data_IF_984231901637
#
_entry.id   IF_984231901637
#
_cell.length_a   1.000
_cell.length_b   1.000
_cell.length_c   1.000
_cell.angle_alpha   90.00
_cell.angle_beta   90.00
_cell.angle_gamma   90.00
#
_symmetry.space_group_name_H-M   'P 1'
#
loop_
_entity.id
_entity.type
_entity.pdbx_description
1 polymer ?
#
# COMPACT_ATOMS: atom_id res chain seq x y z
N UNK A 1 10.03 5.07 -1.99
CA UNK A 1 8.05 5.03 -2.51
C UNK A 1 7.98 4.14 -2.35
N UNK A 2 7.91 3.57 -4.01
CA UNK A 2 7.38 2.44 -4.86
C UNK A 2 7.95 1.50 -3.91
N UNK A 3 9.03 0.79 -3.69
CA UNK A 3 9.67 -0.31 -2.55
C UNK A 3 8.60 -0.46 -1.61
N UNK A 4 8.51 0.68 -0.92
CA UNK A 4 8.19 0.30 0.37
C UNK A 4 6.19 0.25 0.15
N UNK A 5 5.92 0.51 -1.07
CA UNK A 5 4.30 0.17 -0.96
C UNK A 5 4.57 -0.96 -1.33
N UNK A 6 4.70 -1.74 -2.33
CA UNK A 6 4.78 -3.05 -2.81
C UNK A 6 4.98 -3.85 -1.87
N UNK A 7 6.02 -3.29 -0.68
CA UNK A 7 6.06 -4.39 0.52
C UNK A 7 4.63 -4.58 0.96
N UNK A 8 3.97 -3.31 1.23
CA UNK A 8 2.91 -3.08 2.10
C UNK A 8 1.79 -4.44 1.56
N UNK A 9 1.73 -4.07 0.56
CA UNK A 9 0.79 -4.78 -0.50
C UNK A 9 0.73 -5.87 -0.90
N UNK A 10 1.84 -6.29 -1.28
CA UNK A 10 1.02 -7.95 -1.29
C UNK A 10 1.53 -8.51 0.09
N UNK A 11 2.63 -8.07 1.31
CA UNK A 11 2.58 -8.44 2.40
C UNK A 11 0.87 -8.34 3.34
N UNK A 12 0.33 -7.69 2.99
CA UNK A 12 -1.04 -7.49 3.23
C UNK A 12 -2.21 -8.28 2.86
N UNK A 13 -2.32 -8.88 1.93
CA UNK A 13 -2.55 -9.32 0.97
C UNK A 13 -2.34 -10.78 1.30
N UNK A 14 -1.18 -11.11 1.37
CA UNK A 14 -0.74 -12.74 2.00
C UNK A 14 -1.33 -13.01 3.27
N UNK A 15 -0.95 -12.08 4.14
CA UNK A 15 -1.61 -11.93 5.89
C UNK A 15 -3.07 -12.09 5.66
N UNK A 16 -3.31 -11.61 4.94
CA UNK A 16 -5.23 -11.73 5.15
C UNK A 16 -5.77 -12.85 4.66
N UNK A 17 -4.63 -13.34 3.72
CA UNK A 17 -5.17 -14.77 3.04
C UNK A 17 -5.06 -15.74 4.37
N UNK A 18 -3.59 -15.72 4.79
CA UNK A 18 -3.36 -16.45 6.14
C UNK A 18 -4.88 -16.45 6.94
N UNK A 19 -5.08 -15.22 7.31
CA UNK A 19 -5.86 -14.92 8.19
C UNK A 19 -7.12 -15.43 7.53
N UNK A 20 -8.19 -15.34 6.98
CA UNK A 20 -8.95 -15.98 5.99
C UNK A 20 -8.94 -17.27 6.05
N UNK A 21 -7.86 -17.85 6.85
CA UNK A 21 -8.02 -19.49 6.08
C UNK A 21 -7.71 -20.07 7.18
N UNK A 22 -6.84 -19.69 8.32
CA UNK A 22 -6.71 -20.49 9.24
C UNK A 22 -7.44 -19.47 10.30
N UNK A 23 -7.84 -18.55 10.65
CA UNK A 23 -8.47 -17.66 11.74
C UNK A 23 -10.34 -17.78 11.11
N UNK A 24 -10.45 -17.49 10.09
CA UNK A 24 -11.78 -16.96 9.90
C UNK A 24 -12.80 -18.43 9.03
N UNK A 25 -11.46 -19.49 8.95
CA UNK A 25 -12.78 -20.85 7.96
C UNK A 25 -13.22 -20.30 6.90
N UNK A 26 -12.86 -18.65 6.17
CA UNK A 26 -13.79 -18.32 5.15
C UNK A 26 -13.39 -19.33 3.80
N UNK A 27 -14.66 -19.76 3.01
CA UNK A 27 -15.06 -20.44 2.06
C UNK A 27 -14.46 -19.48 0.63
N UNK A 28 -13.66 -20.30 -0.03
CA UNK A 28 -12.78 -19.68 -1.17
C UNK A 28 -14.21 -18.67 -1.93
N UNK A 29 -15.69 -18.54 -1.46
CA UNK A 29 -16.46 -17.59 -2.22
C UNK A 29 -16.30 -16.26 -1.55
N UNK A 30 -16.41 -16.25 0.14
CA UNK A 30 -16.42 -15.65 1.05
C UNK A 30 -15.35 -14.79 0.92
N UNK A 31 -13.81 -15.48 0.61
CA UNK A 31 -12.85 -14.61 0.73
C UNK A 31 -12.54 -13.79 -0.22
N UNK A 32 -12.92 -14.65 -1.98
CA UNK A 32 -13.17 -13.32 -3.16
C UNK A 32 -14.22 -12.44 -2.84
N UNK A 33 -15.05 -12.60 -2.09
CA UNK A 33 -16.27 -11.52 -1.94
C UNK A 33 -15.39 -10.37 -0.77
N UNK A 34 -14.54 -10.96 -0.02
CA UNK A 34 -13.56 -9.58 0.70
C UNK A 34 -12.62 -8.79 -0.09
N UNK A 35 -11.87 -9.78 -1.05
CA UNK A 35 -11.19 -9.20 -2.07
C UNK A 35 -11.58 -8.25 -3.10
N UNK A 36 -12.92 -9.08 -3.88
CA UNK A 36 -13.63 -7.76 -4.26
C UNK A 36 -13.96 -6.34 -3.71
N UNK A 37 -14.19 -6.64 -2.31
CA UNK A 37 -14.15 -4.94 -2.12
C UNK A 37 -13.05 -4.11 -2.23
N UNK A 38 -12.16 -5.20 -1.82
CA UNK A 38 -10.53 -4.46 -1.45
C UNK A 38 -10.47 -3.77 -3.42
N UNK A 39 -10.27 -4.78 -3.65
CA UNK A 39 -10.32 -4.56 -5.42
C UNK A 39 -11.11 -3.34 -5.98
N UNK A 40 -12.51 -3.19 -5.74
CA UNK A 40 -13.56 -2.14 -6.02
C UNK A 40 -12.97 -0.70 -5.15
N UNK A 41 -12.93 -0.93 -4.19
CA UNK A 41 -12.63 0.26 -3.63
C UNK A 41 -10.64 1.02 -3.99
N UNK A 42 -9.82 0.11 -4.55
CA UNK A 42 -8.71 0.50 -4.95
C UNK A 42 -9.40 1.03 -6.40
N UNK A 43 -10.20 0.61 -7.55
CA UNK A 43 -10.27 1.17 -8.38
C UNK A 43 -11.08 2.63 -8.19
N UNK A 44 -11.36 2.88 -7.19
CA UNK A 44 -12.12 4.06 -6.87
C UNK A 44 -10.99 5.34 -6.24
N UNK A 45 -9.90 4.34 -5.51
CA UNK A 45 -8.81 5.44 -5.32
C UNK A 45 -8.00 5.57 -6.39
N UNK A 46 -7.86 4.94 -6.81
CA UNK A 46 -7.11 5.06 -9.09
C UNK A 46 -7.70 6.13 -9.35
N UNK A 47 -9.46 6.28 -9.39
CA UNK A 47 -10.29 7.01 -10.02
C UNK A 47 -9.92 8.88 -9.44
N UNK A 48 -10.11 8.53 -8.17
CA UNK A 48 -9.93 9.49 -7.33
C UNK A 48 -8.71 10.30 -7.24
N UNK A 49 -7.63 9.36 -7.44
CA UNK A 49 -6.33 9.67 -7.38
C UNK A 49 -6.10 10.29 -8.31
N UNK A 50 -5.95 9.94 -9.55
CA UNK A 50 -5.98 10.68 -10.79
C UNK A 50 -6.37 12.14 -10.80
N UNK A 51 -8.04 12.42 -10.61
CA UNK A 51 -8.42 14.05 -10.39
C UNK A 51 -7.87 14.26 -9.29
N UNK A 52 -7.15 13.90 -8.00
CA UNK A 52 -6.41 14.61 -7.37
C UNK A 52 -4.68 15.02 -7.69
N UNK A 53 -4.65 14.27 -8.29
CA UNK A 53 -3.07 14.50 -8.80
C UNK A 53 -2.87 15.80 -9.54
N UNK A 54 -4.03 15.87 -10.37
CA UNK A 54 -3.89 17.22 -11.65
C UNK A 54 -3.97 18.29 -10.52
N UNK A 55 -4.00 17.99 -9.34
CA UNK A 55 -5.16 19.56 -8.45
C UNK A 55 -3.83 20.12 -7.24
N UNK A 56 -3.28 18.69 -6.91
CA UNK A 56 -2.30 18.66 -5.64
C UNK A 56 -1.27 18.03 -5.68
N UNK A 57 -0.88 17.72 -7.02
CA UNK A 57 0.36 17.31 -7.74
C UNK A 57 0.54 16.02 -7.17
N UNK A 58 1.37 15.18 -7.66
CA UNK A 58 2.04 12.95 -7.08
C UNK A 58 1.80 13.12 -5.90
N UNK A 59 3.02 13.52 -5.59
CA UNK A 59 3.46 13.51 -4.39
C UNK A 59 2.44 13.82 -3.20
N UNK A 60 1.87 14.78 -3.37
CA UNK A 60 0.54 15.25 -1.71
C UNK A 60 -0.48 13.95 -2.05
N UNK A 61 -0.61 13.05 -3.19
CA UNK A 61 -1.45 12.26 -3.64
C UNK A 61 -1.21 10.81 -2.73
N UNK A 62 0.12 10.74 -3.70
CA UNK A 62 1.16 9.80 -2.87
C UNK A 62 1.57 9.55 -1.46
N UNK A 63 1.30 10.63 -1.02
CA UNK A 63 1.50 10.00 0.64
C UNK A 63 0.22 10.36 1.33
N UNK A 64 -0.65 10.82 0.82
CA UNK A 64 -2.15 10.54 1.17
C UNK A 64 -2.47 9.01 1.22
N UNK A 65 -2.32 8.75 -0.22
CA UNK A 65 -2.52 7.21 -0.58
C UNK A 65 -1.71 6.46 0.37
N UNK A 66 -0.45 6.68 1.05
CA UNK A 66 0.43 5.25 2.06
C UNK A 66 0.02 5.75 3.41
N UNK A 67 -0.60 6.78 3.99
CA UNK A 67 -1.40 7.01 5.19
C UNK A 67 -2.77 6.17 5.31
N UNK A 68 -3.11 6.32 3.85
CA UNK A 68 -4.59 5.19 4.11
C UNK A 68 -4.28 3.79 4.20
N UNK A 69 -3.62 3.57 3.53
CA UNK A 69 -2.82 1.89 3.60
C UNK A 69 -1.96 1.57 5.15
N UNK A 70 -1.81 2.80 5.45
CA UNK A 70 -0.83 2.54 7.16
C UNK A 70 -2.16 2.27 7.82
N UNK A 71 -3.24 3.42 7.80
CA UNK A 71 -4.41 3.37 8.41
C UNK A 71 -5.52 1.96 8.09
N UNK A 72 -5.55 1.65 7.21
CA UNK A 72 -6.15 0.56 7.01
C UNK A 72 -5.72 -0.85 7.05
N UNK A 73 -4.04 -1.24 7.68
CA UNK A 73 -2.99 -2.05 8.02
C UNK A 73 -3.78 -2.30 9.67
N UNK A 74 -3.87 -0.64 10.19
CA UNK A 74 -4.05 -0.93 11.60
C UNK A 74 -5.28 -1.44 12.06
N UNK A 75 -6.49 -0.86 11.46
CA UNK A 75 -7.64 -1.05 11.54
C UNK A 75 -8.16 -3.09 11.13
N UNK A 76 -7.17 -3.37 10.15
CA UNK A 76 -7.06 -4.93 9.87
C UNK A 76 -6.29 -5.66 10.99
N UNK A 77 -5.15 -5.06 12.07
CA UNK A 77 -4.75 -5.80 12.56
C UNK A 77 -5.77 -5.52 14.31
N UNK A 78 -6.70 -4.92 14.23
CA UNK A 78 -7.67 -4.80 15.64
C UNK A 78 -8.77 -5.59 15.90
N UNK A 79 -8.83 -6.54 14.64
CA UNK A 79 -10.12 -7.48 14.84
C UNK A 79 -10.08 -8.10 16.00
N UNK A 80 -10.56 -8.54 17.34
CA UNK A 80 -11.04 -9.39 17.50
C UNK A 80 -12.27 -9.75 17.99
N UNK A 81 -12.44 -11.64 17.56
CA UNK A 81 -14.09 -12.48 16.90
C UNK A 81 -15.17 -11.74 17.72
N UNK A 82 -16.18 -11.79 16.82
CA UNK A 82 -17.38 -11.06 16.96
C UNK A 82 -18.02 -10.66 16.00
N UNK A 83 -19.44 -10.25 16.20
CA UNK A 83 -19.98 -9.52 14.71
C UNK A 83 -19.32 -8.11 14.36
N UNK A 84 -18.69 -7.31 15.37
CA UNK A 84 -18.45 -5.97 15.31
C UNK A 84 -17.18 -6.07 14.67
N UNK A 85 -16.20 -6.99 14.67
CA UNK A 85 -15.32 -7.51 13.77
C UNK A 85 -15.49 -7.60 12.05
N UNK A 86 -16.66 -7.81 11.59
CA UNK A 86 -16.83 -7.85 10.25
C UNK A 86 -17.24 -6.40 9.63
N UNK A 87 -17.77 -5.56 11.03
CA UNK A 87 -17.40 -4.20 10.07
C UNK A 87 -16.15 -3.52 10.12
N UNK A 88 -15.28 -3.47 11.09
CA UNK A 88 -14.30 -3.68 11.10
C UNK A 88 -12.60 -3.46 10.09
N UNK A 89 -13.13 -4.76 9.99
CA UNK A 89 -12.48 -5.68 8.94
C UNK A 89 -12.75 -5.40 7.55
N UNK A 90 -13.95 -5.05 6.76
CA UNK A 90 -14.54 -4.31 5.68
C UNK A 90 -13.83 -3.03 5.79
N UNK A 91 -14.25 -2.25 6.55
CA UNK A 91 -13.80 -0.34 6.93
C UNK A 91 -12.24 -0.80 6.36
N UNK A 92 -11.50 -1.70 7.01
CA UNK A 92 -9.74 -2.25 6.96
C UNK A 92 -9.57 -2.02 5.42
N UNK A 93 -10.56 -3.25 4.59
CA UNK A 93 -10.59 -3.60 3.56
C UNK A 93 -10.23 -2.00 2.70
N UNK A 94 -11.76 -1.29 2.98
CA UNK A 94 -12.02 -0.30 1.85
C UNK A 94 -10.91 0.67 1.92
N UNK A 95 -10.56 1.21 3.14
CA UNK A 95 -9.61 2.34 3.69
C UNK A 95 -8.04 1.79 2.99
N UNK A 96 -7.86 0.44 2.85
CA UNK A 96 -6.35 -0.06 2.23
C UNK A 96 -6.79 -0.48 0.41
N UNK A 97 -7.51 -0.96 0.03
CA UNK A 97 -8.08 -1.14 -1.34
C UNK A 97 -7.76 0.80 -1.67
N UNK A 98 -8.63 1.63 -0.93
CA UNK A 98 -8.44 3.12 -1.55
C UNK A 98 -7.55 3.49 -1.58
N UNK A 99 -6.21 3.71 -0.54
CA UNK A 99 -5.14 4.12 -0.25
C UNK A 99 -3.97 3.16 -1.26
N UNK A 100 -4.52 2.11 -1.54
CA UNK A 100 -3.33 1.42 -2.77
C UNK A 100 -3.60 2.52 -4.07
N UNK A 101 -4.63 2.17 -4.25
CA UNK A 101 -5.12 2.41 -6.20
C UNK A 101 -4.43 3.76 -6.18
N UNK A 102 -4.94 5.07 -4.71
CA UNK A 102 -5.14 6.25 -5.06
C UNK A 102 -2.50 6.65 -4.71
N UNK A 103 -2.20 5.49 -3.68
CA UNK A 103 -0.97 5.37 -4.11
C UNK A 103 -0.30 5.17 -5.21
N UNK A 104 -0.70 4.47 -5.92
CA UNK A 104 -0.13 3.38 -7.24
C UNK A 104 -0.15 4.36 -8.51
N UNK A 105 -1.64 5.16 -8.33
CA UNK A 105 -1.64 5.78 -9.53
C UNK A 105 -0.92 7.38 -9.69
N UNK A 106 -0.51 7.71 -8.36
CA UNK A 106 0.21 8.79 -8.26
C UNK A 106 1.73 8.23 -7.96
N UNK A 107 1.86 7.16 -7.96
CA UNK A 107 3.38 7.03 -8.14
C UNK A 107 3.81 6.67 -9.55
N UNK A 108 3.04 5.75 -10.17
CA UNK A 108 3.07 5.83 -11.74
C UNK A 108 3.19 7.43 -12.11
N UNK A 109 2.51 8.58 -11.86
CA UNK A 109 2.45 9.57 -12.79
C UNK A 109 3.96 10.52 -12.15
N UNK A 110 4.14 10.07 -10.98
CA UNK A 110 5.35 10.44 -10.28
C UNK A 110 6.69 10.06 -11.12
N UNK A 111 6.44 8.89 -11.86
CA UNK A 111 7.97 8.02 -12.14
C UNK A 111 8.13 8.49 -13.54
N UNK A 112 6.52 9.04 -14.19
CA UNK A 112 7.08 8.96 -15.80
C UNK A 112 7.29 11.11 -16.14
N UNK A 113 6.66 11.57 -15.08
CA UNK A 113 6.53 12.83 -15.03
C UNK A 113 8.28 13.68 -15.41
N UNK A 114 8.32 14.03 -16.41
CA UNK A 114 9.98 14.63 -16.38
C UNK A 114 10.66 13.52 -17.40
N UNK A 115 10.53 12.25 -17.28
CA UNK A 115 11.03 11.28 -18.75
C UNK A 115 10.80 11.73 -19.76
N UNK A 116 12.14 11.63 -20.58
CA UNK A 116 11.52 11.87 -22.30
C UNK A 116 11.23 10.67 -22.40
N UNK A 117 10.02 10.66 -23.63
CA UNK A 117 9.99 9.96 -24.07
C UNK A 117 10.30 8.50 -24.91
N UNK A 118 11.55 8.94 -25.16
CA UNK A 118 12.26 7.62 -25.19
C UNK A 118 12.84 6.84 -24.43
N UNK A 119 12.25 7.13 -23.15
CA UNK A 119 13.20 6.53 -21.69
C UNK A 119 11.77 6.43 -20.86
N UNK A 120 11.07 6.64 -21.72
CA UNK A 120 9.59 6.21 -20.73
C UNK A 120 9.59 4.72 -20.09
N UNK A 121 9.83 3.82 -21.70
CA UNK A 121 9.78 2.49 -21.10
C UNK A 121 10.89 1.85 -20.23
N UNK A 122 11.58 2.59 -19.98
CA UNK A 122 13.21 2.44 -18.60
C UNK A 122 12.04 2.46 -17.65
N UNK A 123 11.96 3.80 -17.52
CA UNK A 123 11.37 4.43 -15.99
C UNK A 123 10.73 3.68 -15.84
N UNK A 124 9.33 2.90 -16.50
CA UNK A 124 8.04 2.63 -15.81
C UNK A 124 8.74 0.84 -15.47
N UNK A 125 9.51 0.50 -16.67
CA UNK A 125 10.56 -0.77 -16.20
C UNK A 125 11.09 -0.91 -15.07
N UNK A 126 11.61 -0.13 -14.63
CA UNK A 126 12.29 0.70 -13.17
C UNK A 126 11.30 0.35 -11.87
N UNK A 127 10.32 1.37 -12.45
CA UNK A 127 9.21 1.40 -11.20
C UNK A 127 8.63 -0.19 -10.93
N UNK A 128 8.21 -0.93 -11.88
CA UNK A 128 7.86 -1.98 -11.92
C UNK A 128 8.34 -3.23 -11.56
N UNK A 129 9.84 -3.11 -11.37
CA UNK A 129 10.76 -3.78 -11.00
C UNK A 129 11.05 -3.84 -9.84
N UNK A 130 11.28 -2.24 -9.08
CA UNK A 130 10.93 -1.88 -7.55
C UNK A 130 9.70 -2.34 -7.07
N UNK A 131 8.46 -2.32 -7.58
CA UNK A 131 7.45 -2.64 -6.74
C UNK A 131 7.32 -4.07 -6.44
N UNK A 132 7.67 -5.08 -7.43
CA UNK A 132 7.85 -6.68 -7.51
C UNK A 132 8.68 -6.42 -6.75
N UNK A 133 10.01 -6.11 -6.31
CA UNK A 133 11.21 -6.85 -5.66
C UNK A 133 10.80 -6.40 -4.15
N UNK A 134 9.72 -5.08 -3.64
CA UNK A 134 9.09 -4.72 -2.82
C UNK A 134 8.23 -5.51 -2.19
N UNK A 135 7.46 -5.98 -3.25
CA UNK A 135 6.13 -7.30 -3.07
C UNK A 135 6.37 -8.09 -2.71
N UNK A 136 7.96 -9.25 -3.31
CA UNK A 136 8.71 -10.08 -2.52
C UNK A 136 9.27 -10.11 -1.09
N UNK A 137 9.76 -8.61 -0.68
CA UNK A 137 10.39 -8.25 0.88
C UNK A 137 9.14 -8.58 1.61
N UNK A 138 7.53 -7.95 1.27
CA UNK A 138 6.74 -7.80 1.62
C UNK A 138 6.13 -8.71 2.67
N UNK A 139 6.14 -10.00 1.68
CA UNK A 139 5.39 -11.19 1.69
C UNK A 139 6.36 -11.73 2.69
N UNK A 140 7.76 -11.76 2.18
CA UNK A 140 9.00 -12.67 3.07
C UNK A 140 8.50 -11.98 4.58
N UNK A 141 9.00 -11.17 4.63
CA UNK A 141 9.23 -10.43 6.17
C UNK A 141 7.79 -11.10 7.16
N UNK A 142 6.44 -10.18 6.15
CA UNK A 142 5.12 -10.31 7.13
C UNK A 142 4.61 -11.89 7.46
N UNK A 143 5.12 -12.50 6.00
CA UNK A 143 4.75 -14.25 6.58
C UNK A 143 5.61 -14.63 7.31
N UNK A 144 7.17 -13.95 7.74
CA UNK A 144 8.26 -14.64 8.65
C UNK A 144 7.52 -14.19 10.36
N UNK A 145 6.93 -12.99 10.06
CA UNK A 145 6.51 -12.34 11.71
C UNK A 145 4.78 -12.94 12.09
N UNK A 146 4.66 -13.75 10.42
CA UNK A 146 3.12 -14.32 10.99
C UNK A 146 3.22 -15.60 11.61
N UNK A 147 4.06 -16.60 10.90
CA UNK A 147 4.49 -17.46 11.59
C UNK A 147 5.40 -17.62 12.91
N UNK A 148 5.96 -16.51 13.58
CA UNK A 148 6.94 -16.67 14.38
C UNK A 148 6.14 -16.72 15.58
N UNK A 149 5.04 -16.30 15.87
CA UNK A 149 4.02 -15.73 16.89
C UNK A 149 3.57 -16.93 17.51
N UNK A 150 3.20 -16.95 18.50
CA UNK A 150 2.14 -18.46 19.13
C UNK A 150 1.07 -18.68 18.57
N UNK A 151 0.33 -18.12 18.04
CA UNK A 151 -0.71 -18.61 17.34
C UNK A 151 -1.14 -17.65 16.21
N UNK A 152 -2.32 -18.45 15.16
CA UNK A 152 -2.48 -17.56 14.17
C UNK A 152 -3.24 -16.30 14.01
N UNK A 153 -3.67 -16.06 15.18
CA UNK A 153 -4.82 -15.08 15.67
C UNK A 153 -3.60 -13.83 15.66
N UNK A 154 -2.43 -14.02 16.83
CA UNK A 154 -1.64 -13.38 17.43
C UNK A 154 -0.36 -12.97 15.83
N UNK A 155 -0.09 -13.83 15.29
CA UNK A 155 0.46 -13.86 14.21
C UNK A 155 0.23 -12.95 12.99
N UNK A 156 -1.29 -13.14 12.76
CA UNK A 156 -2.23 -11.95 11.77
C UNK A 156 -1.58 -10.69 12.23
N UNK A 157 -2.43 -10.51 13.71
CA UNK A 157 -2.00 -9.04 14.12
C UNK A 157 -0.63 -8.98 13.91
N UNK A 158 0.77 -9.50 14.42
CA UNK A 158 1.55 -8.95 14.52
C UNK A 158 2.21 -8.22 12.83
N UNK A 159 1.61 -9.21 12.15
CA UNK A 159 2.19 -9.24 10.82
C UNK A 159 1.18 -7.88 10.05
N UNK A 160 -0.42 -7.73 10.22
CA UNK A 160 -0.71 -6.15 10.43
C UNK A 160 -0.33 -5.19 10.86
N UNK A 161 0.41 -5.42 11.83
CA UNK A 161 0.98 -4.22 12.66
C UNK A 161 2.38 -3.62 11.94
N UNK A 162 3.11 -4.96 11.83
CA UNK A 162 4.57 -4.45 10.59
C UNK A 162 4.25 -4.08 9.58
N UNK A 163 3.37 -4.58 8.53
CA UNK A 163 2.54 -3.95 7.36
C UNK A 163 3.04 -2.12 7.82
N UNK A 164 1.61 -1.70 8.84
CA UNK A 164 1.47 -0.71 9.41
C UNK A 164 2.70 0.22 9.34
N UNK A 165 3.82 -0.43 9.89
CA UNK A 165 5.51 0.04 10.15
C UNK A 165 5.80 0.29 9.13
N UNK A 166 6.01 -0.87 8.03
CA UNK A 166 6.15 -0.18 6.55
C UNK A 166 5.96 0.57 5.94
N UNK A 167 4.74 0.41 5.81
CA UNK A 167 3.52 1.66 5.11
C UNK A 167 4.15 3.23 5.90
N UNK A 168 4.31 3.60 6.99
CA UNK A 168 4.73 4.33 8.04
C UNK A 168 6.42 4.97 7.35
N UNK A 169 7.36 4.40 7.95
CA UNK A 169 8.70 4.15 7.31
C UNK A 169 8.76 4.60 5.78
N UNK A 170 7.78 4.35 4.90
CA UNK A 170 7.45 4.20 3.48
C UNK A 170 7.43 5.79 3.52
N UNK A 171 6.51 6.43 4.01
CA UNK A 171 5.92 7.67 3.69
C UNK A 171 6.92 8.63 4.61
N UNK A 172 7.52 8.26 4.99
CA UNK A 172 8.80 8.91 6.32
C UNK A 172 10.02 9.18 4.90
N UNK A 173 10.23 8.01 4.33
CA UNK A 173 11.12 7.97 3.07
C UNK A 173 10.88 8.81 2.28
N UNK A 174 9.58 8.64 1.97
CA UNK A 174 9.08 9.58 0.93
C UNK A 174 9.37 11.40 1.02
N UNK A 175 8.59 11.38 1.92
CA UNK A 175 8.63 12.87 2.61
C UNK A 175 10.05 13.40 2.82
N UNK A 176 11.23 12.64 3.16
CA UNK A 176 12.71 12.85 3.25
C UNK A 176 13.07 12.99 1.70
N UNK A 177 13.08 12.15 1.07
CA UNK A 177 13.39 12.44 -0.17
C UNK A 177 12.88 13.52 -1.25
N UNK A 178 11.45 13.69 -1.15
CA UNK A 178 10.91 14.54 -1.79
C UNK A 178 11.57 16.06 -1.54
N UNK A 179 11.25 16.17 -0.01
CA UNK A 179 12.01 17.35 0.07
C UNK A 179 13.73 17.75 -0.19
N UNK A 180 14.60 16.86 -0.73
CA UNK A 180 16.20 16.77 -0.89
C UNK A 180 15.90 17.39 -2.76
N UNK A 181 14.87 17.03 -3.14
CA UNK A 181 14.94 17.05 -4.86
C UNK A 181 14.09 18.12 -5.34
N UNK A 182 13.66 19.01 -4.51
CA UNK A 182 13.44 20.44 -4.76
C UNK A 182 14.74 20.89 -5.60
N UNK A 183 13.87 21.59 -7.06
CA UNK A 183 15.55 22.09 -7.35
C UNK A 183 15.84 23.28 -6.85
N UNK A 184 17.55 23.45 -6.34
CA UNK A 184 18.18 24.74 -6.25
C UNK A 184 17.73 25.96 -8.01
N UNK A 185 16.60 26.36 -7.00
CA UNK A 185 16.35 27.53 -8.61
C UNK A 185 17.61 27.93 -9.33
N UNK A 186 18.67 27.63 -10.05
CA UNK A 186 19.48 28.40 -10.95
C UNK A 186 19.23 29.73 -11.15
N UNK A 187 19.96 30.62 -10.46
CA UNK A 187 19.44 32.09 -10.65
C UNK A 187 20.07 32.09 -12.16
N UNK A 188 19.57 33.06 -13.00
CA UNK A 188 19.64 33.68 -14.25
C UNK A 188 21.20 33.76 -14.14
N UNK A 189 21.53 33.62 -14.90
CA UNK A 189 23.57 33.99 -15.39
C UNK A 189 23.24 35.45 -16.03
N UNK A 190 23.11 36.56 -15.42
CA UNK A 190 23.35 37.76 -16.25
C UNK A 190 24.77 38.08 -16.47
#
# INVERSE_FOLDING_TARGET
>A
MVLTAGMAVDGVLFTFTLFAQQVLGYSAVRFALAMAVMTVTSFVGVFVGQGLVTRAGPQRVALAGITLIGFGSVLLAQGTAGEAFIGVHILGLVVFGAGLGAAFVAAQIAALTGVAERDAGLASGVEETTFTIGNALGVAILSTIAISQPGPLTGTRAAFAGAAVIATLGGVAALTLLRQTRPRQERPID
#
